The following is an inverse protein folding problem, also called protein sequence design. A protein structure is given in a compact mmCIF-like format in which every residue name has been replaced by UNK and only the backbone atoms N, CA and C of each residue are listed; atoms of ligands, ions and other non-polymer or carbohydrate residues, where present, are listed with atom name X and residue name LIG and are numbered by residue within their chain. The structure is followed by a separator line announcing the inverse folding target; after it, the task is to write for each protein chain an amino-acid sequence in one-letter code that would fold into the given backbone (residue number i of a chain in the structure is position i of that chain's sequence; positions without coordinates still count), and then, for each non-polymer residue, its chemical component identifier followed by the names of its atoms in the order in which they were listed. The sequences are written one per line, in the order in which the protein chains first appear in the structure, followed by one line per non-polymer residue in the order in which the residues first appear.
data_IF_739133547253
#
_entry.id   IF_739133547253
#
_cell.length_a   1.000
_cell.length_b   1.000
_cell.length_c   1.000
_cell.angle_alpha   90.00
_cell.angle_beta   90.00
_cell.angle_gamma   90.00
#
_symmetry.space_group_name_H-M   'P 1'
#
loop_
_entity.id
_entity.type
_entity.pdbx_description
1 polymer ?
#
# COMPACT_ATOMS: atom_id res chain seq x y z
N UNK A 1 44.56 -60.93 16.29
CA UNK A 1 43.96 -60.47 15.03
C UNK A 1 42.86 -60.19 15.07
N UNK A 2 42.31 -59.17 14.56
CA UNK A 2 41.04 -58.41 14.84
C UNK A 2 40.21 -58.43 13.62
N UNK A 3 38.74 -58.67 13.74
CA UNK A 3 37.70 -59.05 12.60
C UNK A 3 37.14 -57.55 12.16
N UNK A 4 37.69 -57.36 10.80
CA UNK A 4 36.81 -55.32 10.19
C UNK A 4 35.94 -56.07 10.29
N UNK A 5 34.72 -55.21 10.54
CA UNK A 5 33.45 -55.48 10.28
C UNK A 5 33.23 -53.85 9.75
N UNK A 6 32.71 -53.40 8.42
CA UNK A 6 32.90 -52.56 7.82
C UNK A 6 31.25 -51.78 8.10
N UNK A 7 31.05 -51.06 8.48
CA UNK A 7 29.38 -50.80 8.60
C UNK A 7 29.18 -49.00 7.95
N UNK A 8 28.02 -49.49 7.32
CA UNK A 8 27.69 -48.49 6.35
C UNK A 8 27.76 -46.71 6.13
N UNK A 9 28.18 -45.80 5.35
CA UNK A 9 28.18 -45.17 5.44
C UNK A 9 26.55 -44.07 5.26
N UNK A 10 26.34 -43.45 6.46
CA UNK A 10 24.60 -43.15 6.83
C UNK A 10 24.83 -41.77 6.17
N UNK A 11 24.10 -41.52 4.76
CA UNK A 11 24.06 -40.61 3.56
C UNK A 11 23.27 -39.75 4.34
N UNK A 12 23.33 -38.75 5.31
CA UNK A 12 22.43 -37.72 5.62
C UNK A 12 21.95 -36.75 4.24
N UNK A 13 20.45 -37.21 4.51
CA UNK A 13 20.02 -36.61 3.46
C UNK A 13 18.88 -35.07 4.36
N UNK A 14 19.93 -34.10 4.01
CA UNK A 14 19.27 -32.98 4.21
C UNK A 14 17.93 -32.26 3.39
N UNK A 15 16.88 -32.42 3.77
CA UNK A 15 15.37 -32.13 3.63
C UNK A 15 15.98 -30.78 3.60
N UNK A 16 15.88 -30.03 2.58
CA UNK A 16 15.73 -28.59 2.79
C UNK A 16 14.41 -28.33 2.82
N UNK A 17 13.56 -27.89 4.14
CA UNK A 17 12.01 -27.81 3.45
C UNK A 17 11.98 -26.16 3.83
N UNK A 18 12.35 -25.94 2.78
CA UNK A 18 11.68 -24.08 2.28
C UNK A 18 10.11 -23.96 2.40
N UNK A 19 9.95 -24.06 3.67
CA UNK A 19 8.54 -23.52 4.07
C UNK A 19 8.24 -21.75 3.35
N UNK A 20 7.41 -21.49 2.07
CA UNK A 20 7.37 -20.27 1.79
C UNK A 20 6.52 -19.78 2.71
N UNK A 21 7.15 -18.07 3.12
CA UNK A 21 6.33 -17.70 4.39
C UNK A 21 4.80 -17.54 3.68
N UNK A 22 4.40 -17.80 4.83
CA UNK A 22 2.95 -17.29 4.20
C UNK A 22 2.64 -15.97 4.65
N UNK A 23 2.01 -15.29 3.54
CA UNK A 23 1.72 -13.63 2.77
C UNK A 23 0.77 -13.43 4.39
N UNK A 24 1.12 -12.19 4.46
CA UNK A 24 0.10 -11.58 5.77
C UNK A 24 -1.56 -11.62 5.37
N UNK A 25 -2.32 -11.49 6.34
CA UNK A 25 -3.31 -11.28 5.96
C UNK A 25 -4.44 -10.62 5.03
N UNK A 26 -5.14 -10.85 4.64
CA UNK A 26 -5.49 -9.46 3.84
C UNK A 26 -7.27 -9.43 4.26
N UNK A 27 -7.64 -8.20 4.43
CA UNK A 27 -9.51 -7.89 4.32
C UNK A 27 -9.71 -8.63 3.40
N UNK A 28 -11.17 -8.53 2.94
CA UNK A 28 -11.87 -8.98 2.53
C UNK A 28 -11.94 -7.80 1.13
N UNK A 29 -12.37 -7.79 0.03
CA UNK A 29 -12.75 -7.13 -1.08
C UNK A 29 -14.10 -5.50 -0.88
N UNK A 30 -14.55 -6.32 -0.08
CA UNK A 30 -15.60 -5.47 0.38
C UNK A 30 -14.75 -4.43 1.56
N UNK A 31 -14.26 -5.54 2.62
CA UNK A 31 -14.04 -4.18 3.89
C UNK A 31 -12.48 -3.48 3.32
N UNK A 32 -12.22 -3.74 2.25
CA UNK A 32 -11.05 -3.05 1.80
C UNK A 32 -11.66 -1.55 0.47
N UNK A 33 -12.63 -1.60 0.01
CA UNK A 33 -13.19 -0.78 -0.98
C UNK A 33 -14.18 -0.19 0.20
N UNK A 34 -14.52 -0.56 0.99
CA UNK A 34 -15.34 0.23 1.79
C UNK A 34 -14.49 0.95 2.59
N UNK A 35 -13.09 0.83 2.84
CA UNK A 35 -12.29 1.47 3.52
C UNK A 35 -11.66 2.24 2.86
N UNK A 36 -11.41 2.20 1.61
CA UNK A 36 -11.03 3.35 0.64
C UNK A 36 -12.08 3.95 0.07
N UNK A 37 -13.79 3.87 0.03
CA UNK A 37 -14.81 4.81 0.19
C UNK A 37 -14.73 5.57 1.27
N UNK A 38 -14.31 4.86 2.54
CA UNK A 38 -15.01 5.95 3.72
C UNK A 38 -13.20 7.03 3.65
N UNK A 39 -12.31 6.73 3.36
CA UNK A 39 -11.07 7.62 2.97
C UNK A 39 -11.71 8.84 2.18
N UNK A 40 -11.84 8.54 1.17
CA UNK A 40 -12.00 9.04 -0.42
C UNK A 40 -13.45 10.57 0.30
N UNK A 41 -14.31 9.61 1.08
CA UNK A 41 -15.15 10.65 1.73
C UNK A 41 -14.72 11.15 2.68
N UNK A 42 -13.83 11.21 3.59
CA UNK A 42 -13.16 12.25 4.30
C UNK A 42 -12.46 13.05 3.57
N UNK A 43 -11.81 13.00 2.74
CA UNK A 43 -11.05 14.08 1.62
C UNK A 43 -11.51 14.66 1.50
N UNK A 44 -13.03 14.46 1.08
CA UNK A 44 -13.80 15.21 0.02
C UNK A 44 -14.96 15.90 1.16
N UNK A 45 -14.79 15.26 2.29
CA UNK A 45 -15.89 16.47 3.36
C UNK A 45 -14.55 17.47 4.26
N UNK A 46 -13.40 17.21 3.51
CA UNK A 46 -12.35 17.92 4.45
C UNK A 46 -11.69 17.50 5.97
N UNK A 47 -12.01 16.32 6.11
CA UNK A 47 -11.62 15.99 7.48
C UNK A 47 -10.13 15.16 7.29
N UNK A 48 -9.30 15.52 8.28
CA UNK A 48 -7.93 14.57 8.27
C UNK A 48 -8.11 13.60 8.35
N UNK A 49 -6.96 12.91 7.66
CA UNK A 49 -6.85 11.11 7.44
C UNK A 49 -6.80 10.69 8.76
N UNK A 50 -6.11 10.99 10.13
CA UNK A 50 -6.37 11.34 11.16
C UNK A 50 -7.57 10.92 11.83
N UNK A 51 -8.48 11.23 11.48
CA UNK A 51 -9.96 10.50 12.03
C UNK A 51 -10.21 9.80 11.54
N UNK A 52 -10.13 8.83 10.46
CA UNK A 52 -10.07 7.67 10.33
C UNK A 52 -9.50 6.24 11.22
N UNK A 53 -8.31 6.65 12.34
CA UNK A 53 -7.58 5.82 12.73
C UNK A 53 -8.54 4.85 14.17
N UNK A 54 -9.80 5.93 14.55
CA UNK A 54 -10.80 5.22 15.19
C UNK A 54 -11.79 4.41 15.19
N UNK A 55 -11.48 4.23 13.51
CA UNK A 55 -12.98 3.20 13.17
C UNK A 55 -12.23 1.64 13.04
N UNK A 56 -13.37 0.84 13.08
CA UNK A 56 -13.08 -0.57 13.01
C UNK A 56 -13.37 -1.09 12.20
N UNK A 57 -12.68 -2.10 10.70
CA UNK A 57 -10.93 -2.26 11.54
C UNK A 57 -10.22 -0.12 11.42
N UNK A 58 -9.43 -0.03 11.90
CA UNK A 58 -8.58 1.71 12.02
C UNK A 58 -8.12 1.38 10.44
N UNK A 59 -8.46 2.62 9.99
CA UNK A 59 -7.97 3.11 8.34
C UNK A 59 -6.82 4.00 8.38
N UNK A 60 -5.75 3.64 7.89
CA UNK A 60 -4.72 4.32 7.41
C UNK A 60 -4.33 4.92 6.54
N UNK A 61 -5.01 6.19 5.97
CA UNK A 61 -4.73 6.23 4.57
C UNK A 61 -3.85 7.76 4.22
N UNK A 62 -2.93 7.13 3.13
CA UNK A 62 -2.20 7.15 2.89
C UNK A 62 -1.71 8.21 1.72
N UNK A 63 -2.21 9.61 1.01
CA UNK A 63 -1.64 9.92 0.36
C UNK A 63 -1.11 11.85 0.15
N UNK A 64 -0.43 11.39 -0.61
CA UNK A 64 0.79 12.82 -0.45
C UNK A 64 -0.08 14.17 -0.49
N UNK A 65 -0.87 14.35 -1.70
CA UNK A 65 -1.91 15.33 -2.12
C UNK A 65 -2.72 15.98 -0.91
N UNK A 66 -3.54 14.63 -0.29
CA UNK A 66 -4.39 15.17 0.61
C UNK A 66 -3.29 15.76 2.31
N UNK A 67 -2.12 14.87 2.58
CA UNK A 67 -1.36 15.45 3.43
C UNK A 67 -0.94 17.09 2.94
N UNK A 68 -0.66 16.98 1.56
CA UNK A 68 -0.22 18.21 0.93
C UNK A 68 -1.46 19.42 1.34
N UNK A 69 -2.45 18.74 1.62
CA UNK A 69 -4.05 19.84 1.81
C UNK A 69 -4.55 20.48 0.70
N UNK A 70 -4.63 19.56 -0.37
CA UNK A 70 -5.15 19.60 -1.65
C UNK A 70 -6.42 19.07 -0.76
N UNK A 71 -7.64 19.94 -1.93
CA UNK A 71 -8.98 18.95 -1.50
C UNK A 71 -9.61 18.34 -2.60
N UNK A 72 -10.31 17.34 -2.13
CA UNK A 72 -10.82 16.29 -3.66
C UNK A 72 -12.14 17.17 -3.65
N UNK A 73 -12.54 17.12 -4.62
CA UNK A 73 -14.17 17.58 -5.21
C UNK A 73 -14.86 16.66 -5.42
N UNK A 74 -14.52 15.54 -6.01
CA UNK A 74 -14.91 14.56 -6.92
C UNK A 74 -14.33 13.21 -6.97
N UNK A 75 -15.03 11.89 -6.66
CA UNK A 75 -13.51 10.33 -7.65
C UNK A 75 -15.10 9.44 -7.86
N UNK A 76 -14.08 8.95 -8.62
CA UNK A 76 -15.32 7.49 -8.67
C UNK A 76 -13.92 5.91 -8.67
N UNK A 77 -14.85 4.74 -8.19
CA UNK A 77 -13.98 4.17 -8.19
C UNK A 77 -14.45 3.36 -9.25
N UNK A 78 -13.54 2.51 -10.48
CA UNK A 78 -13.92 2.06 -11.33
C UNK A 78 -13.88 0.40 -11.25
N UNK A 79 -12.80 -0.35 -10.49
CA UNK A 79 -12.73 -1.83 -10.52
C UNK A 79 -11.47 -1.95 -9.59
N UNK A 80 -11.88 -3.35 -8.86
CA UNK A 80 -10.83 -3.71 -7.88
C UNK A 80 -9.93 -5.04 -8.59
N UNK A 81 -8.73 -5.13 -9.08
CA UNK A 81 -7.69 -6.15 -8.85
C UNK A 81 -7.24 -6.75 -7.51
N UNK A 82 -7.32 -8.44 -6.91
CA UNK A 82 -6.96 -8.23 -5.81
C UNK A 82 -5.72 -9.49 -6.27
N UNK A 83 -4.51 -9.37 -6.02
CA UNK A 83 -3.70 -10.13 -5.91
C UNK A 83 -2.97 -11.13 -4.35
N UNK A 84 -1.97 -11.54 -4.31
CA UNK A 84 -1.79 -12.03 -2.98
C UNK A 84 -1.19 -11.29 -1.38
N UNK A 85 -1.79 -9.78 -1.91
CA UNK A 85 -0.43 -8.98 -1.50
C UNK A 85 -1.41 -7.84 -1.03
N UNK A 86 -2.45 -7.50 -1.84
CA UNK A 86 -2.80 -6.44 -2.03
C UNK A 86 -4.32 -6.17 -2.56
N UNK A 87 -5.28 -5.40 -2.31
CA UNK A 87 -6.20 -4.81 -3.13
C UNK A 87 -6.31 -3.46 -3.59
N UNK A 88 -5.81 -3.90 -5.12
CA UNK A 88 -5.91 -2.69 -6.17
C UNK A 88 -6.89 -2.20 -6.73
N UNK A 89 -7.40 -1.14 -6.40
CA UNK A 89 -8.71 0.03 -6.98
C UNK A 89 -7.86 0.86 -7.93
N UNK A 90 -8.69 1.22 -8.95
CA UNK A 90 -8.55 2.33 -10.00
C UNK A 90 -9.38 3.02 -9.91
N UNK A 91 -8.89 4.77 -9.48
CA UNK A 91 -10.00 5.70 -8.46
C UNK A 91 -9.30 7.16 -9.70
N UNK A 92 -10.68 7.59 -10.33
CA UNK A 92 -10.57 8.76 -11.00
C UNK A 92 -11.19 10.25 -9.79
N UNK A 93 -9.61 10.78 -9.63
CA UNK A 93 -9.51 11.79 -8.55
C UNK A 93 -9.95 13.17 -9.37
N UNK A 94 -10.99 13.96 -8.44
CA UNK A 94 -10.75 15.53 -9.32
C UNK A 94 -10.56 16.34 -8.11
N UNK A 95 -9.29 16.95 -7.94
CA UNK A 95 -9.16 17.81 -6.97
C UNK A 95 -9.96 19.79 -7.20
N UNK A 96 -10.07 19.98 -6.44
CA UNK A 96 -10.91 21.06 -6.29
C UNK A 96 -10.09 22.19 -7.01
N UNK A 97 -8.80 22.16 -7.52
CA UNK A 97 -7.90 23.27 -8.26
C UNK A 97 -7.79 22.73 -9.55
N UNK A 98 -8.63 21.41 -10.03
CA UNK A 98 -8.20 20.51 -11.27
C UNK A 98 -9.20 20.83 -12.00
N UNK A 99 -9.73 21.10 -13.52
CA UNK A 99 -10.62 20.76 -14.28
C UNK A 99 -10.88 19.26 -14.81
N UNK A 100 -10.05 18.64 -14.33
CA UNK A 100 -10.32 17.17 -15.10
C UNK A 100 -9.83 16.15 -14.24
N UNK A 101 -10.70 14.91 -14.27
CA UNK A 101 -10.25 13.52 -13.71
C UNK A 101 -9.02 13.45 -13.77
N UNK A 102 -7.59 13.07 -12.65
CA UNK A 102 -6.55 12.34 -12.92
C UNK A 102 -6.47 10.74 -12.79
N UNK A 103 -6.64 9.72 -12.94
CA UNK A 103 -6.72 8.56 -12.52
C UNK A 103 -5.59 8.09 -11.95
N UNK A 104 -6.15 7.33 -10.79
CA UNK A 104 -4.63 6.81 -9.83
C UNK A 104 -5.32 5.44 -9.84
N UNK A 105 -4.12 4.47 -8.78
CA UNK A 105 -4.28 3.37 -8.04
C UNK A 105 -4.20 3.12 -7.05
N UNK A 106 -4.80 2.53 -5.96
CA UNK A 106 -4.86 2.85 -4.58
C UNK A 106 -4.72 0.94 -4.53
N UNK A 107 -3.94 1.15 -3.48
CA UNK A 107 -3.72 -0.27 -2.71
C UNK A 107 -4.38 -0.25 -1.39
N UNK A 108 -5.25 -1.20 -1.22
CA UNK A 108 -5.43 -1.94 0.61
C UNK A 108 -4.53 -3.00 0.72
N UNK A 109 -4.17 -2.67 1.75
CA UNK A 109 -3.26 -3.69 2.53
C UNK A 109 -3.74 -3.80 4.14
N UNK A 110 -3.86 -5.75 4.44
CA UNK A 110 -3.95 -5.46 5.92
C UNK A 110 -5.46 -5.77 6.55
N UNK A 111 -5.71 -5.85 7.69
CA UNK A 111 -6.96 -6.34 8.05
C UNK A 111 -7.29 -5.54 9.12
N UNK A 112 -6.60 -5.04 10.11
CA UNK A 112 -6.51 -3.90 11.25
C UNK A 112 -5.08 -3.50 11.42
N UNK A 113 -4.39 -2.42 11.28
CA UNK A 113 -5.61 -1.86 10.22
C UNK A 113 -5.35 -1.71 8.72
N UNK A 114 -6.36 -1.26 8.05
CA UNK A 114 -6.37 -1.93 6.75
C UNK A 114 -5.34 -0.04 6.10
N UNK A 115 -4.66 -0.86 5.70
CA UNK A 115 -3.74 0.59 4.98
C UNK A 115 -4.06 0.53 3.62
N UNK A 116 -4.46 2.23 3.04
CA UNK A 116 -4.75 2.66 1.77
C UNK A 116 -3.88 3.29 1.38
N UNK A 117 -3.16 2.98 0.51
CA UNK A 117 -1.90 3.88 -0.36
C UNK A 117 -2.11 3.80 -1.35
N UNK A 118 -1.81 5.18 -2.16
CA UNK A 118 -2.01 5.43 -3.68
C UNK A 118 -0.48 4.39 -4.03
N UNK A 119 -0.76 3.85 -5.16
CA UNK A 119 0.46 3.37 -6.23
C UNK A 119 1.86 4.18 -6.33
N UNK A 120 1.47 5.20 -6.76
CA UNK A 120 3.06 6.31 -6.39
C UNK A 120 3.23 6.68 -5.76
N UNK A 121 3.18 5.97 -4.50
CA UNK A 121 3.33 6.66 -2.91
C UNK A 121 3.82 5.68 -2.46
N UNK A 122 3.17 4.77 -2.30
CA UNK A 122 4.12 3.59 -2.10
C UNK A 122 5.22 3.26 -2.89
N UNK A 123 4.59 3.20 -4.31
CA UNK A 123 6.24 3.03 -5.20
C UNK A 123 7.71 4.13 -4.43
N UNK A 124 6.69 5.75 -4.37
CA UNK A 124 8.02 6.62 -4.04
C UNK A 124 8.85 6.34 -2.45
N UNK A 125 7.59 5.64 -1.80
CA UNK A 125 8.81 5.22 -0.53
C UNK A 125 9.34 3.53 -0.89
N UNK A 126 9.73 2.84 -1.35
CA UNK A 126 9.95 1.88 -1.78
C UNK A 126 11.31 1.71 -2.82
N UNK A 127 10.98 2.63 -3.76
CA UNK A 127 12.43 2.99 -4.48
C UNK A 127 12.70 4.54 -4.14
N UNK A 128 13.74 4.33 -3.35
CA UNK A 128 14.48 5.64 -2.84
C UNK A 128 14.95 6.70 -4.01
N UNK A 129 14.96 6.30 -4.62
CA UNK A 129 15.57 6.80 -6.41
C UNK A 129 14.99 7.38 -6.73
N UNK A 130 13.76 7.56 -6.62
CA UNK A 130 12.22 8.54 -7.15
C UNK A 130 11.85 9.67 -6.92
N UNK A 131 12.87 10.22 -5.65
CA UNK A 131 12.48 11.53 -5.27
C UNK A 131 12.31 12.53 -6.38
N UNK A 132 11.15 13.56 -6.31
CA UNK A 132 11.46 14.10 -7.21
C UNK A 132 12.36 15.43 -6.78
N UNK A 133 13.50 15.68 -7.71
CA UNK A 133 14.71 16.66 -7.73
C UNK A 133 13.76 18.23 -6.63
N UNK A 134 14.40 18.15 -5.35
CA UNK A 134 13.93 19.62 -4.56
C UNK A 134 14.24 20.56 -5.59
N UNK A 135 12.57 21.35 -5.51
CA UNK A 135 12.36 22.68 -5.97
C UNK A 135 13.96 23.17 -5.67
N UNK A 136 14.36 23.96 -6.55
CA UNK A 136 15.83 24.70 -6.49
C UNK A 136 15.25 25.79 -5.95
N UNK A 137 15.25 26.35 -4.59
CA UNK A 137 15.04 27.12 -3.86
C UNK A 137 15.34 28.78 -5.16
N UNK A 138 14.72 29.41 -4.98
CA UNK A 138 15.11 31.13 -6.13
C UNK A 138 16.61 31.43 -5.29
N UNK A 139 17.41 31.08 -5.97
CA UNK A 139 18.70 32.11 -5.94
C UNK A 139 18.35 33.36 -5.52
N UNK A 140 19.10 33.69 -4.58
CA UNK A 140 18.55 35.20 -4.06
C UNK A 140 20.02 35.67 -5.05
N UNK A 141 19.49 36.23 -6.11
CA UNK A 141 20.67 37.57 -6.74
C UNK A 141 21.37 38.72 -5.94
N UNK A 142 22.24 38.66 -5.71
CA UNK A 142 23.29 39.88 -4.72
C UNK A 142 23.37 40.41 -6.18
#
# INVERSE_FOLDING_TARGET
MRPRFSLPALMITIALSGCGSPSAPLSSADQARKSLEAGLEAWKAGRPASSLTGDKPAIDFVDFQWKAGKKLAAYSIASDQADAEAHTFKVGLTLADAKEPKQVEYKAIGVDPIHILRDEDYNRTLNMDNAPAAAKAPGKRR
#
